data_IF_166883295070
#
_entry.id   IF_166883295070
#
_cell.length_a   1.000
_cell.length_b   1.000
_cell.length_c   1.000
_cell.angle_alpha   90.00
_cell.angle_beta   90.00
_cell.angle_gamma   90.00
#
_symmetry.space_group_name_H-M   'P 1'
#
loop_
_entity.id
_entity.type
_entity.pdbx_description
1 polymer ?
#
# COMPACT_ATOMS: atom_id res chain seq x y z
N UNK A 1 13.72 -10.32 23.87
CA UNK A 1 12.27 -10.41 22.84
C UNK A 1 12.73 -9.29 22.00
N UNK A 2 13.18 -9.64 21.41
CA UNK A 2 13.25 -8.17 19.67
C UNK A 2 13.35 -8.77 18.72
N UNK A 3 12.96 -10.10 18.15
CA UNK A 3 12.72 -10.63 16.81
C UNK A 3 11.80 -10.34 16.27
N UNK A 4 10.61 -10.25 16.96
CA UNK A 4 9.17 -10.43 16.18
C UNK A 4 8.81 -8.96 15.87
N UNK A 5 9.82 -7.71 16.26
CA UNK A 5 9.26 -6.28 15.77
C UNK A 5 9.99 -6.07 14.41
N UNK A 6 10.68 -6.86 14.07
CA UNK A 6 12.04 -6.66 12.89
C UNK A 6 11.16 -7.77 11.93
N UNK A 7 10.47 -8.50 12.22
CA UNK A 7 9.92 -9.64 11.08
C UNK A 7 8.81 -9.08 10.76
N UNK A 8 7.89 -8.41 11.85
CA UNK A 8 6.72 -7.43 10.99
C UNK A 8 7.18 -6.03 10.12
N UNK A 9 8.38 -5.54 10.01
CA UNK A 9 8.91 -4.65 9.89
C UNK A 9 9.63 -4.76 8.06
N UNK A 10 10.45 -5.95 8.37
CA UNK A 10 10.42 -6.47 6.92
C UNK A 10 9.90 -6.95 6.21
N UNK A 11 8.76 -7.55 6.42
CA UNK A 11 7.35 -8.23 5.70
C UNK A 11 6.78 -6.32 5.40
N UNK A 12 6.47 -6.04 6.15
CA UNK A 12 6.05 -4.37 5.38
C UNK A 12 6.56 -3.84 4.76
N UNK A 13 8.01 -3.54 4.83
CA UNK A 13 9.08 -3.21 3.91
C UNK A 13 8.44 -3.91 2.33
N UNK A 14 8.42 -5.34 2.36
CA UNK A 14 8.28 -6.11 1.53
C UNK A 14 7.36 -5.95 0.49
N UNK A 15 5.94 -6.10 0.97
CA UNK A 15 4.73 -5.48 0.38
C UNK A 15 4.90 -4.15 -0.13
N UNK A 16 5.58 -3.33 0.58
CA UNK A 16 5.34 -1.86 -0.20
C UNK A 16 6.44 -2.01 -1.60
N UNK A 17 7.15 -2.57 -1.05
CA UNK A 17 8.50 -2.89 -2.63
C UNK A 17 8.01 -3.69 -3.74
N UNK A 18 6.59 -5.03 -3.36
CA UNK A 18 6.19 -5.63 -4.50
C UNK A 18 5.15 -4.68 -5.12
N UNK A 19 4.53 -3.72 -4.32
CA UNK A 19 3.38 -3.01 -4.52
C UNK A 19 4.40 -2.01 -5.68
N UNK A 20 5.60 -1.59 -5.32
CA UNK A 20 5.97 -0.28 -6.27
C UNK A 20 6.41 -0.78 -6.85
N UNK A 21 6.97 -1.93 -7.41
CA UNK A 21 7.97 -2.29 -7.83
C UNK A 21 6.85 -3.40 -9.54
N UNK A 22 5.88 -4.15 -9.02
CA UNK A 22 5.52 -5.56 -9.78
C UNK A 22 3.64 -4.75 -9.57
N UNK A 23 3.53 -4.18 -8.80
CA UNK A 23 1.98 -4.70 -8.21
C UNK A 23 1.63 -5.07 -7.16
N UNK A 24 0.46 -4.90 -6.55
CA UNK A 24 0.10 -6.40 -5.25
C UNK A 24 -1.23 -6.59 -5.23
N UNK A 25 -1.44 -7.79 -5.21
CA UNK A 25 -2.77 -8.64 -6.08
C UNK A 25 -3.72 -8.16 -7.10
N UNK A 26 -3.12 -7.52 -7.98
CA UNK A 26 -3.28 -7.38 -9.27
C UNK A 26 -3.69 -5.67 -9.48
N UNK A 27 -3.14 -4.96 -8.36
CA UNK A 27 -3.46 -3.62 -8.34
C UNK A 27 -2.04 -3.14 -8.77
N UNK A 28 -2.17 -1.71 -9.38
CA UNK A 28 -0.50 -1.17 -9.25
C UNK A 28 -1.25 0.43 -9.12
N UNK A 29 0.34 0.93 -8.82
CA UNK A 29 0.55 2.91 -8.37
C UNK A 29 -0.26 3.22 -9.54
N UNK A 30 -1.59 4.00 -10.00
CA UNK A 30 -1.86 4.67 -10.97
C UNK A 30 -1.73 6.20 -10.74
N UNK A 31 -1.55 6.78 -9.45
CA UNK A 31 -1.27 8.02 -9.10
C UNK A 31 -0.81 8.39 -7.86
N UNK A 32 0.43 9.12 -7.18
CA UNK A 32 1.01 9.89 -6.24
C UNK A 32 0.75 11.14 -6.18
N UNK A 33 -0.07 11.79 -5.72
CA UNK A 33 0.06 12.95 -4.88
C UNK A 33 0.09 13.53 -3.77
N UNK A 34 0.77 14.64 -3.62
CA UNK A 34 0.58 15.78 -2.32
C UNK A 34 -0.60 16.13 -2.13
N UNK A 35 -1.45 15.21 -0.71
CA UNK A 35 -3.15 15.94 -0.37
C UNK A 35 -2.84 16.80 1.40
N UNK A 36 -3.00 17.95 0.85
CA UNK A 36 -2.90 18.83 2.40
C UNK A 36 -1.31 18.47 3.10
N UNK A 37 -1.67 18.17 3.78
CA UNK A 37 0.27 18.26 4.90
C UNK A 37 0.53 16.45 4.25
N UNK A 38 0.31 15.95 3.77
CA UNK A 38 0.36 14.51 3.11
C UNK A 38 0.43 13.94 1.84
N UNK A 39 0.57 13.03 1.78
CA UNK A 39 0.87 11.72 0.50
C UNK A 39 -0.38 11.30 0.18
N UNK A 40 -1.34 11.19 -0.94
CA UNK A 40 -1.73 10.68 -1.39
C UNK A 40 -1.80 9.13 -2.56
N UNK A 41 -1.96 8.14 -2.22
CA UNK A 41 -1.53 6.90 -3.50
C UNK A 41 -3.15 6.85 -3.50
N UNK A 42 -3.01 6.56 -5.32
CA UNK A 42 -4.47 5.65 -5.76
C UNK A 42 -3.43 4.57 -6.58
N UNK A 43 -4.37 3.63 -6.46
CA UNK A 43 -3.76 2.60 -7.10
C UNK A 43 -5.34 2.02 -7.99
N UNK A 44 -4.86 1.03 -9.08
CA UNK A 44 -6.08 0.71 -9.77
C UNK A 44 -5.43 -0.99 -10.39
N UNK A 45 -6.55 -1.46 -10.45
CA UNK A 45 -6.62 -3.30 -10.91
C UNK A 45 -6.99 -3.03 -12.59
N UNK A 46 -6.46 -4.05 -12.86
CA UNK A 46 -7.04 -4.53 -14.78
C UNK A 46 -8.83 -4.79 -14.75
N UNK A 47 -9.46 -4.76 -13.90
CA UNK A 47 -11.06 -4.52 -13.38
C UNK A 47 -11.38 -3.31 -13.60
N UNK A 48 -10.26 -2.07 -13.42
CA UNK A 48 -10.86 -0.63 -13.47
C UNK A 48 -11.27 -0.44 -11.82
N UNK A 49 -11.10 -0.98 -11.27
CA UNK A 49 -11.33 -0.92 -9.72
C UNK A 49 -9.84 0.30 -9.04
N UNK A 50 -10.49 1.17 -8.30
CA UNK A 50 -9.21 2.26 -7.91
C UNK A 50 -9.71 2.24 -6.35
N UNK A 51 -8.51 1.76 -5.51
CA UNK A 51 -8.48 2.40 -4.13
C UNK A 51 -7.66 3.23 -4.22
N UNK A 52 -7.95 4.40 -3.36
CA UNK A 52 -7.27 5.76 -3.14
C UNK A 52 -7.22 5.28 -1.26
N UNK A 53 -5.60 5.71 -1.11
CA UNK A 53 -5.71 6.11 0.71
C UNK A 53 -4.68 7.32 1.02
N UNK A 54 -4.78 7.77 1.87
CA UNK A 54 -4.29 8.64 1.92
C UNK A 54 -3.01 9.23 3.43
N UNK A 55 -1.72 9.14 3.71
CA UNK A 55 -1.28 9.28 5.09
C UNK A 55 -0.52 10.39 5.41
N UNK A 56 0.60 10.99 6.21
CA UNK A 56 1.14 12.15 6.58
C UNK A 56 2.43 11.28 5.92
N UNK A 57 2.78 10.05 5.74
CA UNK A 57 3.87 9.90 5.03
C UNK A 57 3.63 8.89 3.50
N UNK A 58 4.21 8.72 2.89
CA UNK A 58 4.03 7.82 1.90
C UNK A 58 3.83 6.60 2.39
N UNK A 59 4.27 6.01 3.35
CA UNK A 59 4.76 4.81 4.14
C UNK A 59 3.44 4.37 4.46
N UNK A 60 2.55 5.36 5.74
CA UNK A 60 1.20 4.96 5.70
C UNK A 60 -0.04 5.11 4.81
N UNK A 61 0.42 6.09 3.70
CA UNK A 61 -0.41 5.69 2.53
C UNK A 61 -0.54 4.61 2.54
N UNK A 62 0.85 3.77 1.41
CA UNK A 62 0.68 2.55 1.22
C UNK A 62 0.52 1.32 2.02
N UNK A 63 0.55 1.89 3.44
CA UNK A 63 0.16 0.29 4.11
C UNK A 63 -1.37 0.72 4.18
N UNK A 64 -1.80 1.69 4.31
CA UNK A 64 -3.94 1.84 4.49
C UNK A 64 -4.33 0.72 3.00
N UNK A 65 -3.49 1.31 1.97
CA UNK A 65 -3.46 0.73 0.60
C UNK A 65 -3.42 -0.73 0.60
N UNK A 66 -2.10 -1.12 1.22
CA UNK A 66 -2.22 -2.77 1.39
C UNK A 66 -3.12 -3.52 1.89
N UNK A 67 -3.63 -2.70 3.20
CA UNK A 67 -4.81 -3.11 4.67
C UNK A 67 -5.71 -3.22 3.79
N UNK A 68 -6.10 -2.22 2.77
CA UNK A 68 -7.49 -1.88 2.04
C UNK A 68 -7.65 -3.00 0.70
N UNK A 69 -6.41 -4.00 0.48
CA UNK A 69 -6.54 -5.06 -0.59
C UNK A 69 -6.20 -6.05 -0.01
N UNK A 70 -5.68 -6.60 0.93
CA UNK A 70 -6.13 -7.63 2.03
C UNK A 70 -7.29 -7.67 2.70
N UNK A 71 -7.90 -6.53 2.99
CA UNK A 71 -9.84 -6.91 3.44
C UNK A 71 -10.29 -7.61 1.74
N UNK A 72 -10.20 -6.93 1.16
CA UNK A 72 -10.68 -7.12 -0.13
C UNK A 72 -10.51 -8.30 -0.96
N UNK A 73 -9.39 -9.03 -0.98
CA UNK A 73 -8.73 -10.29 -1.26
C UNK A 73 -9.25 -11.52 0.05
N UNK A 74 -8.91 -11.13 1.30
CA UNK A 74 -9.38 -12.29 2.35
C UNK A 74 -11.36 -12.44 2.40
N UNK A 75 -11.98 -11.53 1.43
CA UNK A 75 -13.36 -12.20 1.09
C UNK A 75 -13.69 -13.68 0.06
#
# INVERSE_FOLDING_TARGET
MSSEKRDRDNVFHERISILKEQGYCGFMIDNIKKHWDGIQVTVRNNSGETITASGETPEEAYSEIIDSIDLMTDM
#
